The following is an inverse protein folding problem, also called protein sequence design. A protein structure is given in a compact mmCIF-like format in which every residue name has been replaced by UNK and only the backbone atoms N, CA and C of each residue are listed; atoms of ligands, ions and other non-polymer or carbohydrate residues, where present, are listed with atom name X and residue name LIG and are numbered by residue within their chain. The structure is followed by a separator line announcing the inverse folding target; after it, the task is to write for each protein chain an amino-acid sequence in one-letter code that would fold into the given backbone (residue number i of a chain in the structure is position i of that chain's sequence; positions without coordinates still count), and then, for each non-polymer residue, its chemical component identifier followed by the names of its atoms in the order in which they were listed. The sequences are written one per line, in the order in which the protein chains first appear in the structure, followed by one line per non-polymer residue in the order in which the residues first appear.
data_IF_075898646334
#
_entry.id   IF_075898646334
#
_cell.length_a   1.000
_cell.length_b   1.000
_cell.length_c   1.000
_cell.angle_alpha   90.00
_cell.angle_beta   90.00
_cell.angle_gamma   90.00
#
_symmetry.space_group_name_H-M   'P 1'
#
loop_
_entity.id
_entity.type
_entity.pdbx_description
1 polymer ?
#
# COMPACT_ATOMS: atom_id res chain seq x y z
N UNK A 1 -12.19 -17.41 -7.74
CA UNK A 1 -12.34 -16.18 -6.96
C UNK A 1 -13.07 -15.10 -6.21
N UNK A 2 -12.99 -14.77 -5.47
CA UNK A 2 -14.24 -14.11 -3.95
C UNK A 2 -15.13 -12.90 -4.88
N UNK A 3 -16.43 -13.03 -5.13
CA UNK A 3 -16.84 -11.69 -5.55
C UNK A 3 -17.05 -10.71 -4.38
N UNK A 4 -15.95 -9.63 -4.44
CA UNK A 4 -15.70 -8.81 -3.31
C UNK A 4 -17.02 -7.88 -3.35
N UNK A 5 -17.81 -7.56 -4.50
CA UNK A 5 -19.08 -6.96 -3.98
C UNK A 5 -19.97 -7.47 -3.09
N UNK A 6 -20.24 -8.75 -3.35
CA UNK A 6 -21.23 -9.21 -2.37
C UNK A 6 -20.71 -9.49 -1.01
N UNK A 7 -19.15 -10.06 -0.84
CA UNK A 7 -17.94 -10.13 0.40
C UNK A 7 -18.25 -8.61 1.34
N UNK A 8 -18.43 -7.41 0.53
CA UNK A 8 -18.05 -6.03 1.13
C UNK A 8 -19.63 -5.49 1.23
N UNK A 9 -20.71 -6.09 0.84
CA UNK A 9 -22.06 -5.92 1.47
C UNK A 9 -22.41 -6.64 2.75
N UNK A 10 -21.70 -8.09 3.02
CA UNK A 10 -21.62 -8.67 4.41
C UNK A 10 -20.80 -7.98 5.06
N UNK A 11 -19.58 -7.85 4.64
CA UNK A 11 -18.78 -6.92 5.59
C UNK A 11 -19.58 -5.68 6.26
N UNK A 12 -20.07 -4.79 5.31
CA UNK A 12 -20.67 -3.84 5.68
C UNK A 12 -21.96 -3.57 6.83
N UNK A 13 -22.76 -5.04 6.07
CA UNK A 13 -24.28 -4.98 7.59
C UNK A 13 -23.19 -5.51 8.66
N UNK A 14 -22.43 -6.15 8.18
CA UNK A 14 -21.80 -7.16 10.15
C UNK A 14 -20.91 -5.58 10.97
N UNK A 15 -19.87 -5.52 9.82
CA UNK A 15 -19.65 -4.02 10.82
C UNK A 15 -20.94 -3.48 11.43
N UNK A 16 -21.90 -2.51 10.43
CA UNK A 16 -22.74 -1.80 10.94
C UNK A 16 -24.01 -2.38 12.21
N UNK A 17 -23.90 -3.77 12.31
CA UNK A 17 -24.22 -4.47 13.36
C UNK A 17 -23.87 -4.37 14.98
N UNK A 18 -22.33 -4.44 14.76
CA UNK A 18 -21.47 -4.75 15.65
C UNK A 18 -21.23 -2.74 16.10
N UNK A 19 -20.98 -2.23 14.77
CA UNK A 19 -20.38 -0.57 15.41
C UNK A 19 -21.46 0.32 15.54
N UNK A 20 -22.63 -0.16 14.91
CA UNK A 20 -23.56 1.09 14.48
C UNK A 20 -23.19 2.35 13.98
N UNK A 21 -23.96 3.57 14.26
CA UNK A 21 -22.99 4.75 13.91
C UNK A 21 -21.94 5.40 14.41
N UNK A 22 -21.06 4.49 14.70
CA UNK A 22 -19.74 4.89 14.69
C UNK A 22 -18.49 4.55 13.72
N UNK A 23 -19.39 4.02 12.52
CA UNK A 23 -18.34 3.70 11.33
C UNK A 23 -18.21 4.97 10.65
N UNK A 24 -16.92 5.49 10.83
CA UNK A 24 -16.69 7.06 9.80
C UNK A 24 -15.86 6.66 8.18
N UNK A 25 -15.65 5.65 8.04
CA UNK A 25 -15.01 5.47 6.55
C UNK A 25 -15.23 3.56 6.36
N UNK A 26 -14.86 3.16 5.21
CA UNK A 26 -14.79 1.98 4.62
C UNK A 26 -13.75 1.91 3.62
N UNK A 27 -12.99 1.29 3.43
CA UNK A 27 -12.59 0.91 2.18
C UNK A 27 -11.98 0.05 1.69
N UNK A 28 -11.46 -0.07 0.35
CA UNK A 28 -11.00 -1.38 -0.02
C UNK A 28 -9.51 -0.98 -0.56
N UNK A 29 -8.33 -1.74 -0.28
CA UNK A 29 -6.66 -1.30 -0.73
C UNK A 29 -6.44 -2.88 -1.72
N UNK A 30 -5.22 -2.68 -2.18
CA UNK A 30 -4.68 -3.22 -2.77
C UNK A 30 -4.89 -4.03 -3.57
N UNK A 31 -4.89 -5.04 -4.03
CA UNK A 31 -5.61 -5.77 -5.72
C UNK A 31 -6.47 -5.67 -5.95
N UNK A 32 -7.93 -5.98 -5.05
CA UNK A 32 -9.11 -5.74 -4.94
C UNK A 32 -9.37 -4.35 -5.11
N UNK A 33 -9.12 -3.46 -4.14
CA UNK A 33 -9.17 -1.95 -4.57
C UNK A 33 -8.78 -1.12 -5.70
N UNK A 34 -8.06 -1.95 -6.58
CA UNK A 34 -7.29 -1.31 -7.93
C UNK A 34 -7.89 -2.54 -9.08
N UNK A 35 -9.10 -3.83 -8.64
CA UNK A 35 -9.20 -4.49 -10.00
C UNK A 35 -8.41 -5.05 -10.19
N UNK A 36 -7.02 -5.45 -9.55
CA UNK A 36 -5.87 -7.02 -9.97
C UNK A 36 -6.04 -7.92 -8.99
N UNK A 37 -7.27 -7.95 -8.56
CA UNK A 37 -7.22 -9.32 -7.24
C UNK A 37 -7.04 -10.91 -8.17
N UNK A 38 -6.26 -11.35 -7.97
CA UNK A 38 -6.75 -13.28 -8.16
C UNK A 38 -7.38 -13.84 -7.13
N UNK A 39 -7.01 -15.43 -7.77
CA UNK A 39 -7.79 -16.22 -6.19
C UNK A 39 -7.25 -16.51 -4.98
N UNK A 40 -5.99 -15.86 -5.37
CA UNK A 40 -4.92 -16.24 -3.76
C UNK A 40 -4.98 -14.83 -3.42
N UNK A 41 -5.54 -13.51 -3.64
CA UNK A 41 -5.57 -12.26 -3.22
C UNK A 41 -5.96 -12.19 -2.39
N UNK A 42 -5.35 -11.30 -1.05
CA UNK A 42 -5.84 -11.08 0.65
C UNK A 42 -7.39 -9.50 0.31
N UNK A 43 -7.73 -9.60 0.99
CA UNK A 43 -8.33 -8.87 1.34
C UNK A 43 -8.54 -7.99 2.17
N UNK A 44 -7.62 -6.75 1.30
CA UNK A 44 -7.35 -5.56 2.54
C UNK A 44 -8.39 -4.62 2.31
N UNK A 45 -8.92 -4.77 3.76
CA UNK A 45 -10.47 -4.03 3.77
C UNK A 45 -9.73 -2.79 4.73
N UNK A 46 -10.41 -1.67 4.97
CA UNK A 46 -10.03 -0.08 5.61
C UNK A 46 -10.91 -0.20 6.58
N UNK A 47 -11.26 -0.48 7.70
CA UNK A 47 -12.41 0.38 8.31
C UNK A 47 -12.05 1.36 9.69
N UNK A 48 -12.80 2.59 9.58
CA UNK A 48 -12.39 3.79 10.50
C UNK A 48 -13.54 3.85 11.44
N UNK A 49 -13.09 3.75 12.83
CA UNK A 49 -14.54 4.25 13.60
C UNK A 49 -14.32 5.66 14.18
N UNK A 50 -15.38 5.92 14.53
CA UNK A 50 -14.83 7.57 15.40
C UNK A 50 -14.19 7.41 16.10
N UNK A 51 -14.14 6.77 16.83
CA UNK A 51 -13.11 6.51 18.17
C UNK A 51 -12.72 4.72 18.20
N UNK A 52 -11.52 4.74 18.50
CA UNK A 52 -11.03 3.19 18.17
C UNK A 52 -10.14 2.71 19.70
N UNK A 53 -11.09 1.76 20.41
CA UNK A 53 -10.91 1.26 21.72
C UNK A 53 -9.96 -0.36 21.98
N UNK A 54 -9.24 -0.43 22.94
CA UNK A 54 -8.74 -2.15 22.70
C UNK A 54 -10.20 -3.20 22.54
N UNK A 55 -11.44 -2.59 23.59
CA UNK A 55 -12.91 -3.64 23.25
C UNK A 55 -13.01 -3.77 21.70
N UNK A 56 -12.94 -2.70 21.23
CA UNK A 56 -13.44 -2.32 19.64
C UNK A 56 -12.77 -3.36 19.08
N UNK A 57 -11.32 -3.21 19.06
CA UNK A 57 -10.09 -4.20 18.75
C UNK A 57 -10.84 -5.68 18.83
N UNK A 58 -10.89 -6.07 20.38
CA UNK A 58 -11.68 -7.16 20.37
C UNK A 58 -13.13 -7.91 19.33
N UNK A 59 -13.82 -6.85 19.45
CA UNK A 59 -15.58 -7.12 18.90
C UNK A 59 -15.08 -7.13 17.41
N UNK A 60 -14.05 -6.05 16.36
CA UNK A 60 -13.55 -6.12 15.33
C UNK A 60 -13.26 -7.36 14.98
N UNK A 61 -12.54 -8.63 15.76
CA UNK A 61 -11.90 -9.18 15.28
C UNK A 61 -13.08 -10.54 15.26
N UNK A 62 -13.46 -10.71 16.50
CA UNK A 62 -14.76 -11.64 16.78
C UNK A 62 -15.77 -11.63 15.45
N UNK A 63 -15.97 -10.19 15.22
CA UNK A 63 -16.53 -9.81 13.82
C UNK A 63 -16.42 -10.36 12.63
N UNK A 64 -15.22 -10.16 12.28
CA UNK A 64 -14.17 -11.30 11.51
C UNK A 64 -14.33 -12.38 11.31
N UNK A 65 -14.44 -13.23 12.50
CA UNK A 65 -14.31 -14.71 12.02
C UNK A 65 -15.36 -15.27 11.99
N UNK A 66 -16.44 -13.88 11.89
CA UNK A 66 -18.06 -14.34 11.21
C UNK A 66 -17.54 -14.68 9.62
N UNK A 67 -16.90 -14.00 9.34
CA UNK A 67 -17.02 -13.39 7.77
C UNK A 67 -16.49 -14.85 6.93
N UNK A 68 -16.70 -14.73 5.64
CA UNK A 68 -16.15 -15.62 4.71
C UNK A 68 -14.96 -15.65 4.58
N UNK A 69 -14.33 -16.38 4.35
CA UNK A 69 -12.74 -16.39 3.60
C UNK A 69 -11.82 -15.88 4.69
N UNK A 70 -12.28 -15.85 6.03
CA UNK A 70 -11.42 -15.19 7.07
C UNK A 70 -9.94 -15.16 7.05
N UNK A 71 -9.22 -16.21 6.63
CA UNK A 71 -7.86 -16.54 5.67
C UNK A 71 -7.32 -15.72 5.26
N UNK A 72 -8.15 -15.03 4.07
CA UNK A 72 -7.76 -14.02 3.44
C UNK A 72 -8.02 -12.47 3.52
N UNK A 73 -8.72 -12.17 5.08
CA UNK A 73 -8.96 -10.61 5.24
C UNK A 73 -7.40 -10.21 5.82
N UNK A 74 -7.34 -9.42 5.49
CA UNK A 74 -6.33 -8.21 6.11
C UNK A 74 -6.48 -6.94 5.89
N UNK A 75 -5.92 -6.04 6.05
CA UNK A 75 -6.02 -4.42 6.51
C UNK A 75 -6.13 -3.45 7.41
N UNK A 76 -6.85 -2.40 7.68
CA UNK A 76 -6.71 -1.72 8.51
C UNK A 76 -7.65 -0.85 9.09
N UNK A 77 -7.27 -1.08 10.49
CA UNK A 77 -8.36 -0.10 11.73
C UNK A 77 -8.14 0.94 12.76
N UNK A 78 -8.45 1.48 12.50
CA UNK A 78 -8.04 2.66 13.37
C UNK A 78 -9.29 3.84 13.56
N UNK A 79 -8.68 4.44 14.17
CA UNK A 79 -10.00 5.30 15.00
C UNK A 79 -9.87 6.47 14.31
N UNK A 80 -11.08 7.61 14.03
CA UNK A 80 -10.50 8.86 13.11
C UNK A 80 -9.54 9.74 13.79
N UNK A 81 -9.16 10.10 14.72
CA UNK A 81 -8.46 11.00 15.40
C UNK A 81 -7.23 10.59 15.12
N UNK A 82 -7.05 9.50 15.50
CA UNK A 82 -5.55 8.66 15.36
C UNK A 82 -5.17 8.46 14.25
N UNK A 83 -6.22 8.24 13.01
CA UNK A 83 -6.06 8.72 11.28
C UNK A 83 -5.51 10.22 10.95
N UNK A 84 -6.39 11.06 11.64
CA UNK A 84 -6.17 12.40 11.26
C UNK A 84 -4.93 13.29 11.84
N UNK A 85 -4.39 12.13 12.57
CA UNK A 85 -2.83 12.86 13.01
C UNK A 85 -1.59 11.91 13.21
N UNK A 86 -2.01 10.89 11.97
CA UNK A 86 -1.10 9.87 11.17
C UNK A 86 0.20 10.79 10.37
N UNK A 87 1.21 10.42 10.43
CA UNK A 87 2.25 10.50 9.59
C UNK A 87 2.14 11.00 8.26
N UNK A 88 1.78 12.52 7.55
CA UNK A 88 1.18 12.81 6.85
C UNK A 88 2.37 11.47 5.09
N UNK A 89 3.47 11.78 5.62
CA UNK A 89 4.20 10.94 4.55
C UNK A 89 3.69 9.57 3.97
N UNK A 90 3.28 8.82 5.46
CA UNK A 90 2.69 7.27 5.59
C UNK A 90 0.90 7.70 5.02
N UNK A 91 0.02 8.58 5.46
CA UNK A 91 -1.17 9.16 4.74
C UNK A 91 -1.03 9.01 2.74
N UNK A 92 -0.38 9.56 2.48
CA UNK A 92 -0.04 9.59 1.20
C UNK A 92 -0.33 8.36 0.51
N UNK A 93 0.91 7.15 0.61
CA UNK A 93 0.13 5.95 0.29
C UNK A 93 -1.11 5.45 0.18
N UNK A 94 -1.59 5.40 2.01
CA UNK A 94 -2.94 5.32 2.31
C UNK A 94 -3.82 5.54 1.82
N UNK A 95 -3.60 6.97 1.34
CA UNK A 95 -5.13 7.33 0.72
C UNK A 95 -5.04 7.30 -0.80
N UNK A 96 -3.96 7.23 -1.62
CA UNK A 96 -3.78 6.97 -3.01
C UNK A 96 -4.36 5.58 -3.55
N UNK A 97 -3.68 4.24 -2.55
CA UNK A 97 -4.35 3.24 -2.51
C UNK A 97 -5.78 2.76 -1.78
N UNK A 98 -6.41 3.75 -1.22
CA UNK A 98 -7.59 3.31 -0.98
C UNK A 98 -9.12 3.81 -1.77
N UNK A 99 -9.69 2.68 -2.37
CA UNK A 99 -10.92 2.93 -2.81
C UNK A 99 -11.97 3.38 -1.89
N UNK A 100 -12.26 4.48 -2.24
CA UNK A 100 -13.33 4.61 -0.74
C UNK A 100 -14.86 3.80 -1.06
N UNK A 101 -15.51 3.18 -0.26
CA UNK A 101 -16.75 2.40 0.04
C UNK A 101 -17.79 3.37 0.52
N UNK A 102 -17.62 3.60 1.81
CA UNK A 102 -18.41 4.29 2.99
C UNK A 102 -17.22 5.73 3.28
N UNK A 103 -18.20 6.65 3.11
CA UNK A 103 -17.53 8.21 3.61
C UNK A 103 -16.43 8.83 2.59
N UNK A 104 -15.67 9.09 3.31
CA UNK A 104 -14.75 10.40 2.35
C UNK A 104 -13.40 10.05 3.08
N UNK A 105 -11.93 10.06 2.81
CA UNK A 105 -10.93 10.50 2.98
C UNK A 105 -10.31 11.58 2.49
N UNK A 106 -11.56 12.86 2.25
CA UNK A 106 -10.78 14.22 1.31
C UNK A 106 -10.13 15.01 2.77
N UNK A 107 -10.58 14.79 4.33
CA UNK A 107 -10.24 15.63 5.67
C UNK A 107 -8.88 15.06 5.63
N UNK A 108 -8.58 13.78 5.49
CA UNK A 108 -6.88 13.45 5.63
C UNK A 108 -6.36 13.48 4.28
N UNK A 109 -6.77 13.51 3.18
CA UNK A 109 -6.07 14.42 1.79
C UNK A 109 -5.37 15.10 2.07
N UNK A 110 -6.15 16.22 2.30
CA UNK A 110 -6.10 17.47 2.72
C UNK A 110 -4.76 18.24 3.52
N UNK A 111 -4.37 17.04 4.64
CA UNK A 111 -2.85 17.35 5.37
C UNK A 111 -1.94 16.95 4.60
N UNK A 112 -1.63 16.27 3.13
CA UNK A 112 -1.07 15.74 2.66
C UNK A 112 -0.41 16.85 1.72
N UNK A 113 0.55 17.68 2.33
CA UNK A 113 1.57 18.24 1.47
C UNK A 113 2.70 17.83 0.12
N UNK A 114 3.53 18.96 0.00
CA UNK A 114 4.34 18.67 -1.17
C UNK A 114 5.40 17.70 -0.23
N UNK A 115 5.84 18.20 1.11
CA UNK A 115 6.84 18.38 2.33
C UNK A 115 6.65 16.29 2.37
N UNK A 116 5.24 16.32 2.58
CA UNK A 116 4.95 14.95 2.58
C UNK A 116 5.39 14.16 1.61
N UNK A 117 4.77 13.93 0.38
CA UNK A 117 5.65 13.36 -0.58
C UNK A 117 6.48 13.24 -1.04
N UNK A 118 7.73 14.77 -0.45
CA UNK A 118 9.10 14.79 -0.46
C UNK A 118 9.84 13.31 0.70
N UNK A 119 8.74 13.82 1.70
CA UNK A 119 9.00 12.97 2.93
C UNK A 119 9.06 11.11 2.84
N UNK A 120 7.75 10.90 1.77
CA UNK A 120 7.68 9.34 1.68
C UNK A 120 8.56 8.64 0.73
N UNK A 121 8.88 9.41 -0.55
CA UNK A 121 9.99 9.33 -1.47
C UNK A 121 11.13 8.86 -1.03
N UNK A 122 11.34 9.65 0.15
CA UNK A 122 13.08 9.60 1.07
C UNK A 122 12.88 8.52 2.05
N UNK A 123 11.54 8.58 2.44
CA UNK A 123 11.75 6.74 3.84
C UNK A 123 11.58 5.78 2.91
N UNK A 124 10.60 5.82 2.21
CA UNK A 124 10.65 4.76 1.09
C UNK A 124 12.07 4.26 0.19
N UNK A 125 12.84 5.14 -0.02
CA UNK A 125 14.16 5.02 -0.88
C UNK A 125 14.88 4.29 0.17
N UNK A 126 15.00 4.77 1.75
CA UNK A 126 15.74 4.45 2.86
C UNK A 126 15.66 2.87 3.08
N UNK A 127 14.63 2.90 3.16
CA UNK A 127 14.04 1.59 3.62
C UNK A 127 14.28 0.37 2.52
N UNK A 128 14.04 0.73 1.08
CA UNK A 128 14.48 -0.28 0.04
C UNK A 128 15.81 -0.47 0.31
N UNK A 129 17.14 0.60 0.52
CA UNK A 129 18.30 0.93 0.25
C UNK A 129 18.57 -0.24 1.69
N UNK A 130 18.37 0.21 2.93
CA UNK A 130 18.81 -0.71 4.19
C UNK A 130 18.30 -1.94 4.06
N UNK A 131 16.83 -2.80 3.26
CA UNK A 131 16.44 -4.06 2.92
C UNK A 131 17.31 -4.79 1.90
N UNK A 132 17.78 -3.67 1.17
CA UNK A 132 18.82 -4.18 -0.10
C UNK A 132 20.38 -4.76 0.48
N UNK A 133 20.36 -3.93 1.49
CA UNK A 133 22.17 -4.55 2.17
C UNK A 133 21.88 -5.24 2.84
N UNK A 134 20.48 -5.19 3.92
CA UNK A 134 20.82 -6.56 4.67
C UNK A 134 20.57 -7.51 3.76
N UNK A 135 19.67 -7.63 2.72
CA UNK A 135 19.20 -9.09 1.81
C UNK A 135 20.62 -9.68 1.22
N UNK A 136 21.53 -8.67 0.52
CA UNK A 136 22.56 -8.80 -0.28
C UNK A 136 23.84 -9.46 0.96
N UNK A 137 24.08 -9.00 2.55
CA UNK A 137 25.03 -9.61 3.28
C UNK A 137 24.30 -10.46 3.89
N UNK A 138 22.77 -10.79 4.48
CA UNK A 138 22.70 -11.97 5.33
C UNK A 138 21.63 -13.12 4.73
N UNK A 139 20.34 -12.29 4.20
CA UNK A 139 19.48 -13.29 3.89
C UNK A 139 19.72 -14.13 2.49
N UNK A 140 20.21 -12.94 2.18
CA UNK A 140 20.27 -13.64 0.06
C UNK A 140 19.18 -14.56 -0.37
N UNK A 141 17.61 -13.70 -0.29
CA UNK A 141 16.63 -14.41 0.07
C UNK A 141 15.74 -13.94 -1.79
N UNK A 142 15.35 -14.43 -2.41
CA UNK A 142 14.74 -13.78 -3.54
C UNK A 142 13.40 -13.31 -3.28
N UNK A 143 12.43 -14.01 -2.38
CA UNK A 143 11.40 -13.51 -1.45
C UNK A 143 11.25 -12.04 -1.16
N UNK A 144 12.18 -11.72 -0.29
CA UNK A 144 12.83 -10.69 0.78
C UNK A 144 12.94 -9.60 -0.97
N UNK A 145 13.53 -10.28 -2.07
CA UNK A 145 14.02 -9.16 -3.54
C UNK A 145 13.04 -8.77 -4.05
N UNK A 146 11.95 -9.60 -4.02
CA UNK A 146 10.63 -9.46 -4.54
C UNK A 146 9.65 -8.42 -3.83
N UNK A 147 9.51 -8.21 -2.43
CA UNK A 147 9.02 -7.74 -1.94
C UNK A 147 9.72 -6.15 -1.84
N UNK A 148 10.92 -6.01 -1.95
CA UNK A 148 11.99 -4.93 -2.25
C UNK A 148 11.12 -4.17 -3.58
N UNK A 149 11.44 -4.71 -4.73
CA UNK A 149 10.96 -4.12 -5.56
C UNK A 149 9.38 -4.06 -5.69
N UNK A 150 8.69 -4.44 -4.94
CA UNK A 150 7.23 -3.61 -4.65
C UNK A 150 7.00 -3.06 -3.44
N UNK A 151 7.99 -2.90 -2.85
CA UNK A 151 8.10 -1.22 -1.94
C UNK A 151 8.36 -0.23 -2.85
N UNK A 152 9.89 -0.54 -3.86
CA UNK A 152 10.28 0.60 -4.91
C UNK A 152 9.18 0.64 -5.22
N UNK A 153 8.22 0.07 -6.21
CA UNK A 153 7.24 0.45 -6.96
C UNK A 153 6.36 1.53 -6.68
N UNK A 154 5.65 1.39 -5.32
CA UNK A 154 5.27 2.65 -4.81
C UNK A 154 6.08 3.84 -4.52
N UNK A 155 7.24 4.11 -4.36
CA UNK A 155 8.19 5.13 -4.06
C UNK A 155 8.14 5.30 -5.63
N UNK A 156 8.13 4.75 -6.52
CA UNK A 156 8.53 5.30 -7.94
C UNK A 156 6.57 5.68 -8.36
N UNK A 157 5.78 5.54 -7.68
CA UNK A 157 4.22 6.55 -7.66
C UNK A 157 3.94 7.54 -6.98
N UNK A 158 4.94 7.66 -5.97
CA UNK A 158 5.46 9.04 -5.35
C UNK A 158 5.82 9.66 -6.51
N UNK A 159 7.27 9.41 -6.68
CA UNK A 159 8.09 10.16 -8.02
C UNK A 159 7.25 10.75 -8.92
N UNK A 160 6.37 9.92 -9.58
CA UNK A 160 5.25 10.21 -10.58
C UNK A 160 4.43 11.00 -10.17
N UNK A 161 3.99 11.07 -8.93
CA UNK A 161 3.03 12.07 -8.39
C UNK A 161 3.72 13.19 -8.16
N UNK A 162 4.79 13.29 -7.71
CA UNK A 162 5.71 14.99 -7.72
C UNK A 162 5.84 15.35 -8.83
N UNK A 163 5.82 14.77 -9.87
CA UNK A 163 6.46 15.38 -11.38
C UNK A 163 4.92 15.83 -12.28
N UNK A 164 3.96 14.93 -11.77
CA UNK A 164 3.10 15.12 -12.93
C UNK A 164 1.48 15.88 -12.01
N UNK A 165 1.54 15.90 -10.80
CA UNK A 165 0.55 16.04 -10.15
C UNK A 165 -0.58 15.19 -9.93
N UNK A 166 -0.51 13.78 -10.42
CA UNK A 166 -2.05 12.58 -10.83
C UNK A 166 -1.08 11.55 -9.94
N UNK A 167 -2.32 11.25 -9.51
CA UNK A 167 -1.65 9.38 -8.55
C UNK A 167 -2.09 8.83 -9.99
N UNK A 168 -1.19 7.38 -10.11
CA UNK A 168 -0.95 6.22 -11.25
C UNK A 168 -1.13 5.30 -10.32
N UNK A 169 -2.29 4.54 -10.59
CA UNK A 169 -3.16 3.05 -9.14
C UNK A 169 -2.36 1.78 -10.03
N UNK A 170 -2.07 2.21 -11.20
CA UNK A 170 -1.66 0.71 -11.88
C UNK A 170 -0.47 1.04 -12.41
N UNK A 171 0.61 -0.07 -11.91
CA UNK A 171 2.26 -0.15 -12.00
C UNK A 171 2.30 0.33 -13.69
N UNK A 172 2.00 -0.51 -14.68
CA UNK A 172 2.11 -0.71 -15.94
C UNK A 172 2.42 0.63 -16.90
N UNK A 173 1.37 1.74 -16.15
CA UNK A 173 0.71 3.12 -16.61
C UNK A 173 2.17 4.18 -16.00
N UNK A 174 2.99 3.79 -15.25
CA UNK A 174 3.96 4.18 -14.61
C UNK A 174 4.91 4.43 -15.62
N UNK A 175 5.27 3.39 -16.56
CA UNK A 175 6.24 3.74 -17.82
C UNK A 175 6.02 4.83 -18.75
N UNK A 176 4.37 4.85 -18.70
CA UNK A 176 4.51 6.15 -19.78
C UNK A 176 5.25 7.50 -19.43
N UNK A 177 5.22 7.83 -17.55
CA UNK A 177 5.80 9.35 -17.72
C UNK A 177 7.05 9.33 -16.39
N UNK A 178 7.53 7.91 -15.92
CA UNK A 178 8.32 8.31 -15.39
C UNK A 178 9.76 7.91 -16.50
N UNK A 179 11.31 8.23 -15.51
CA UNK A 179 12.58 8.49 -16.03
C UNK A 179 13.07 7.34 -16.36
N UNK A 180 13.81 6.73 -17.35
CA UNK A 180 14.57 5.39 -17.88
C UNK A 180 14.92 4.66 -16.61
N UNK A 181 15.33 5.19 -15.26
CA UNK A 181 15.84 4.50 -13.95
C UNK A 181 14.43 3.89 -13.34
N UNK A 182 13.28 4.61 -13.15
CA UNK A 182 12.29 4.61 -12.95
C UNK A 182 11.10 3.59 -13.37
N UNK A 183 11.82 3.61 -14.75
CA UNK A 183 10.85 2.18 -15.45
C UNK A 183 11.43 0.92 -15.78
N UNK A 184 12.79 1.01 -15.28
CA UNK A 184 13.84 -0.29 -15.16
C UNK A 184 13.36 -1.07 -13.96
N UNK A 185 12.99 -0.07 -12.66
CA UNK A 185 12.66 -0.76 -11.34
C UNK A 185 10.47 -1.03 -11.63
N UNK A 186 10.20 -0.36 -11.98
CA UNK A 186 8.90 -1.03 -12.44
C UNK A 186 8.77 -1.95 -13.27
N UNK A 187 9.35 -2.30 -14.21
CA UNK A 187 9.56 -3.34 -15.14
C UNK A 187 10.06 -4.39 -14.37
N UNK A 188 10.73 -4.31 -13.96
CA UNK A 188 11.49 -5.88 -13.02
C UNK A 188 10.75 -6.07 -11.40
N UNK A 189 10.12 -4.91 -11.19
CA UNK A 189 8.61 -5.60 -10.15
C UNK A 189 7.67 -6.31 -11.25
N UNK A 190 6.97 -5.53 -12.08
CA UNK A 190 5.93 -6.29 -13.28
C UNK A 190 6.83 -7.93 -13.34
N UNK A 191 7.98 -7.94 -14.00
CA UNK A 191 8.36 -9.07 -14.75
C UNK A 191 8.32 -10.33 -13.21
N UNK A 192 8.64 -9.62 -12.15
CA UNK A 192 8.76 -10.13 -11.06
C UNK A 192 7.22 -11.11 -10.12
N UNK A 193 6.20 -10.06 -10.54
CA UNK A 193 4.88 -9.74 -10.32
C UNK A 193 4.32 -11.13 -10.94
N UNK A 194 4.79 -11.49 -12.28
CA UNK A 194 4.14 -12.54 -13.24
C UNK A 194 4.60 -13.50 -12.83
N UNK A 195 5.72 -13.85 -12.33
CA UNK A 195 6.67 -15.03 -11.84
C UNK A 195 7.74 -15.09 -12.65
N UNK A 196 8.10 -14.40 -12.92
CA UNK A 196 9.80 -13.86 -13.83
C UNK A 196 10.85 -14.75 -12.72
N UNK A 197 12.10 -15.14 -13.64
CA UNK A 197 13.29 -15.38 -12.71
C UNK A 197 13.81 -14.16 -12.20
N UNK A 198 14.22 -14.66 -11.25
CA UNK A 198 15.07 -14.04 -10.32
C UNK A 198 16.30 -13.52 -10.84
N UNK A 199 17.43 -12.89 -10.92
CA UNK A 199 18.88 -12.79 -11.06
C UNK A 199 19.45 -12.22 -9.71
N UNK A 200 19.79 -12.25 -8.75
CA UNK A 200 19.39 -12.01 -7.29
C UNK A 200 20.19 -11.06 -7.67
N UNK A 201 22.01 -10.94 -8.13
CA UNK A 201 23.15 -10.65 -8.12
C UNK A 201 22.38 -9.11 -8.71
N UNK A 202 21.85 -9.04 -9.78
CA UNK A 202 22.00 -8.09 -11.08
C UNK A 202 20.62 -7.06 -10.43
N UNK A 203 19.88 -7.69 -10.26
CA UNK A 203 18.31 -6.75 -9.61
C UNK A 203 18.88 -6.52 -8.48
N UNK A 204 19.55 -7.24 -7.33
CA UNK A 204 20.00 -6.51 -5.85
C UNK A 204 20.67 -4.83 -6.47
N UNK A 205 21.56 -5.42 -7.15
CA UNK A 205 22.76 -4.10 -7.47
C UNK A 205 22.14 -3.07 -7.80
N UNK A 206 21.51 -3.43 -9.19
CA UNK A 206 20.07 -2.17 -9.95
C UNK A 206 19.66 -1.58 -8.40
N UNK A 207 18.80 -2.35 -7.75
CA UNK A 207 17.80 -1.97 -6.95
C UNK A 207 18.72 -0.87 -5.89
N UNK A 208 19.74 -1.38 -5.28
CA UNK A 208 20.77 -0.50 -4.31
C UNK A 208 21.06 0.63 -5.35
N UNK A 209 21.85 0.48 -6.42
CA UNK A 209 22.27 2.02 -6.82
C UNK A 209 21.36 3.09 -6.97
N UNK A 210 19.88 2.63 -8.04
CA UNK A 210 18.77 3.37 -7.90
C UNK A 210 17.89 4.12 -6.19
N UNK A 211 18.07 3.24 -5.48
CA UNK A 211 18.04 3.66 -3.99
C UNK A 211 18.99 4.36 -3.33
N UNK A 212 20.22 4.30 -3.56
CA UNK A 212 21.21 5.33 -3.24
C UNK A 212 21.11 6.84 -3.90
N UNK A 213 21.00 6.52 -5.30
CA UNK A 213 20.65 7.92 -5.81
C UNK A 213 20.10 8.94 -4.71
N UNK A 214 18.58 8.10 -5.01
CA UNK A 214 17.57 8.59 -4.59
C UNK A 214 18.20 9.51 -2.84
N UNK A 215 18.60 8.42 -2.62
CA UNK A 215 18.92 9.29 -0.71
C UNK A 215 19.89 10.58 -0.89
N UNK A 216 20.69 10.37 -1.89
CA UNK A 216 22.21 11.08 -2.23
C UNK A 216 21.86 12.33 -2.82
N UNK A 217 20.47 12.80 -3.90
CA UNK A 217 20.02 13.88 -4.38
C UNK A 217 19.66 14.83 -3.41
N UNK A 218 19.95 15.57 -3.22
CA UNK A 218 19.53 16.62 -2.21
C UNK A 218 18.53 17.71 -3.03
N UNK A 219 17.62 17.37 -3.46
CA UNK A 219 16.38 18.27 -4.01
C UNK A 219 15.37 18.86 -3.04
#
# INVERSE_FOLDING_TARGET
MTDINVWMKNFLQTLDETFANRVWFVGLQGSYGRGEATETSDIDVVAILDELSAADIQSYHAMLDTLPHRELICGFLSGKEELMNWEPSDLFQFCHDTTPIKGSLDEVMAVIDESAVNRAIKIGACNVYHGCVHNMLHEKSEDILRGLYKSASFVVQAIAFKETGNHISHQKDLLQVVSSAEQAIVETFLTLKNGGTVDFNLMSETLFAWSQKLISDND
#
